data_IF_596945889772
#
_entry.id   IF_596945889772
#
_cell.length_a   1.000
_cell.length_b   1.000
_cell.length_c   1.000
_cell.angle_alpha   90.00
_cell.angle_beta   90.00
_cell.angle_gamma   90.00
#
_symmetry.space_group_name_H-M   'P 1'
#
loop_
_entity.id
_entity.type
_entity.pdbx_description
1 polymer ?
2 non-polymer ?
3 non-polymer ?
4 water ?
#
# COMPACT_ATOMS: atom_id res chain seq x y z
N UNK A 1 11.10 -10.21 12.47
CA UNK A 1 11.05 -8.74 12.15
C UNK A 1 9.85 -8.48 11.23
N UNK A 2 9.93 -8.87 9.96
CA UNK A 2 8.76 -8.67 9.08
C UNK A 2 7.72 -9.80 9.25
N UNK A 3 8.01 -10.90 9.93
CA UNK A 3 7.25 -12.16 9.73
C UNK A 3 5.76 -12.04 10.02
N UNK A 4 5.34 -11.22 10.95
CA UNK A 4 3.88 -11.15 11.26
C UNK A 4 3.13 -10.44 10.13
N UNK A 5 3.83 -9.75 9.22
CA UNK A 5 3.10 -9.14 8.07
C UNK A 5 2.86 -10.14 6.96
N UNK A 6 3.54 -11.27 6.93
CA UNK A 6 3.45 -12.20 5.81
C UNK A 6 2.09 -12.84 5.73
N UNK A 7 1.63 -13.06 4.54
CA UNK A 7 0.36 -13.76 4.31
C UNK A 7 -0.54 -13.02 3.32
N UNK A 8 -1.79 -13.41 3.31
CA UNK A 8 -2.81 -12.91 2.40
C UNK A 8 -3.79 -12.09 3.21
N UNK A 9 -4.01 -10.87 2.78
CA UNK A 9 -4.81 -9.87 3.47
C UNK A 9 -5.92 -9.37 2.55
N UNK A 10 -7.12 -9.24 3.11
CA UNK A 10 -8.33 -8.79 2.39
C UNK A 10 -8.76 -7.44 2.91
N UNK A 11 -9.03 -6.49 2.00
CA UNK A 11 -9.58 -5.17 2.40
C UNK A 11 -10.91 -5.30 3.08
N UNK A 12 -11.01 -4.79 4.32
CA UNK A 12 -12.26 -4.79 5.14
C UNK A 12 -12.78 -3.36 5.49
N UNK A 13 -12.02 -2.31 5.22
CA UNK A 13 -12.46 -0.92 5.54
C UNK A 13 -11.54 0.05 4.80
N UNK A 14 -12.11 1.19 4.41
CA UNK A 14 -11.34 2.23 3.74
C UNK A 14 -11.89 3.59 4.07
N UNK A 15 -11.02 4.49 4.46
CA UNK A 15 -11.38 5.90 4.75
C UNK A 15 -10.51 6.81 3.92
N UNK A 16 -11.15 7.72 3.19
CA UNK A 16 -10.45 8.83 2.52
C UNK A 16 -9.57 8.36 1.36
N UNK A 17 -9.82 7.19 0.74
CA UNK A 17 -9.08 6.78 -0.44
C UNK A 17 -9.31 7.70 -1.60
N UNK A 18 -10.53 8.18 -1.78
CA UNK A 18 -10.75 9.09 -2.90
C UNK A 18 -9.89 10.38 -2.74
N UNK A 19 -9.79 10.91 -1.52
CA UNK A 19 -9.03 12.13 -1.28
C UNK A 19 -7.57 11.86 -1.62
N UNK A 20 -7.03 10.73 -1.23
CA UNK A 20 -5.62 10.35 -1.53
C UNK A 20 -5.47 10.24 -3.04
N UNK A 21 -6.32 9.51 -3.72
CA UNK A 21 -6.21 9.39 -5.17
C UNK A 21 -6.30 10.76 -5.86
N UNK A 22 -7.21 11.59 -5.43
CA UNK A 22 -7.38 12.92 -6.02
C UNK A 22 -6.08 13.70 -5.89
N UNK A 23 -5.46 13.64 -4.73
CA UNK A 23 -4.21 14.36 -4.41
C UNK A 23 -3.11 13.93 -5.39
N UNK A 24 -3.06 12.65 -5.75
CA UNK A 24 -2.06 12.14 -6.72
C UNK A 24 -2.46 12.48 -8.16
N UNK A 25 -3.63 13.07 -8.44
CA UNK A 25 -4.12 13.36 -9.78
C UNK A 25 -4.69 12.18 -10.50
N UNK A 26 -5.20 11.18 -9.81
CA UNK A 26 -5.92 10.09 -10.49
C UNK A 26 -7.27 10.63 -11.03
N UNK A 27 -7.59 10.28 -12.28
CA UNK A 27 -8.84 10.68 -12.95
C UNK A 27 -10.09 10.13 -12.27
N UNK A 28 -11.21 10.82 -12.50
CA UNK A 28 -12.47 10.51 -11.80
C UNK A 28 -12.92 9.07 -12.08
N UNK A 29 -12.79 8.61 -13.29
CA UNK A 29 -13.35 7.29 -13.69
C UNK A 29 -12.55 6.19 -13.02
N UNK A 30 -11.23 6.40 -12.90
CA UNK A 30 -10.38 5.41 -12.18
C UNK A 30 -10.70 5.45 -10.69
N UNK A 31 -10.82 6.65 -10.11
CA UNK A 31 -11.17 6.73 -8.67
C UNK A 31 -12.47 5.98 -8.43
N UNK A 32 -13.44 6.14 -9.33
CA UNK A 32 -14.78 5.58 -9.15
C UNK A 32 -14.71 4.05 -9.09
N UNK A 33 -13.97 3.40 -10.00
CA UNK A 33 -13.76 1.94 -9.97
C UNK A 33 -12.99 1.58 -8.72
N UNK A 34 -11.92 2.32 -8.44
CA UNK A 34 -11.08 1.96 -7.26
C UNK A 34 -11.81 2.05 -5.94
N UNK A 35 -12.78 2.93 -5.81
CA UNK A 35 -13.55 3.12 -4.57
C UNK A 35 -14.44 1.88 -4.28
N UNK A 36 -14.70 1.04 -5.28
CA UNK A 36 -15.57 -0.13 -5.09
C UNK A 36 -14.79 -1.46 -5.17
N UNK A 37 -13.50 -1.38 -5.31
CA UNK A 37 -12.61 -2.56 -5.46
C UNK A 37 -12.16 -3.00 -4.07
N UNK A 38 -12.16 -4.30 -3.77
CA UNK A 38 -11.67 -4.82 -2.45
C UNK A 38 -10.45 -5.68 -2.75
N UNK A 39 -9.25 -5.09 -2.78
CA UNK A 39 -8.08 -5.84 -3.18
C UNK A 39 -7.66 -6.82 -2.10
N UNK A 40 -6.87 -7.76 -2.58
CA UNK A 40 -6.12 -8.74 -1.79
C UNK A 40 -4.65 -8.33 -1.84
N UNK A 41 -4.00 -8.20 -0.69
CA UNK A 41 -2.56 -7.95 -0.62
C UNK A 41 -1.88 -9.23 -0.15
N UNK A 42 -0.84 -9.67 -0.84
CA UNK A 42 -0.08 -10.86 -0.48
C UNK A 42 1.32 -10.43 -0.21
N UNK A 43 1.86 -10.79 0.96
CA UNK A 43 3.23 -10.38 1.37
C UNK A 43 3.97 -11.70 1.58
N UNK A 44 5.06 -11.89 0.85
CA UNK A 44 5.88 -13.12 0.98
C UNK A 44 7.35 -12.72 1.08
N UNK A 45 8.16 -13.62 1.62
CA UNK A 45 9.60 -13.46 1.74
C UNK A 45 10.32 -14.69 1.22
N UNK A 46 11.49 -14.44 0.70
CA UNK A 46 12.44 -15.50 0.34
C UNK A 46 13.79 -14.94 0.71
N UNK A 47 14.32 -15.37 1.85
CA UNK A 47 15.52 -14.70 2.39
C UNK A 47 15.23 -13.28 2.75
N UNK A 48 16.08 -12.40 2.23
CA UNK A 48 15.91 -10.98 2.54
C UNK A 48 15.06 -10.26 1.48
N UNK A 49 14.53 -10.99 0.52
CA UNK A 49 13.68 -10.38 -0.53
C UNK A 49 12.22 -10.52 -0.21
N UNK A 50 11.53 -9.41 -0.09
CA UNK A 50 10.07 -9.36 0.12
C UNK A 50 9.37 -9.14 -1.22
N UNK A 51 8.24 -9.76 -1.39
CA UNK A 51 7.38 -9.52 -2.54
C UNK A 51 6.02 -9.09 -2.01
N UNK A 52 5.49 -8.00 -2.54
CA UNK A 52 4.18 -7.51 -2.19
C UNK A 52 3.36 -7.47 -3.46
N UNK A 53 2.27 -8.22 -3.45
CA UNK A 53 1.30 -8.31 -4.57
C UNK A 53 0.01 -7.65 -4.11
N UNK A 54 -0.59 -6.92 -5.03
CA UNK A 54 -1.94 -6.36 -4.82
C UNK A 54 -2.77 -6.82 -5.99
N UNK A 55 -3.81 -7.60 -5.70
CA UNK A 55 -4.69 -8.23 -6.73
C UNK A 55 -6.10 -7.67 -6.59
N UNK A 56 -6.69 -7.36 -7.71
CA UNK A 56 -8.10 -6.92 -7.70
C UNK A 56 -8.70 -7.19 -9.06
N UNK A 57 -10.00 -6.89 -9.15
CA UNK A 57 -10.70 -6.98 -10.43
C UNK A 57 -10.33 -5.82 -11.31
N UNK A 58 -9.66 -4.79 -10.81
CA UNK A 58 -9.33 -3.62 -11.63
C UNK A 58 -7.88 -3.62 -12.03
N UNK A 59 -6.95 -3.51 -11.09
CA UNK A 59 -5.53 -3.47 -11.38
C UNK A 59 -4.82 -4.49 -10.50
N UNK A 60 -3.72 -5.02 -11.02
CA UNK A 60 -2.85 -5.94 -10.25
C UNK A 60 -1.46 -5.32 -10.23
N UNK A 61 -0.79 -5.36 -9.09
CA UNK A 61 0.60 -4.86 -9.04
C UNK A 61 1.45 -5.87 -8.26
N UNK A 62 2.75 -5.83 -8.53
CA UNK A 62 3.69 -6.69 -7.79
C UNK A 62 5.04 -5.98 -7.73
N UNK A 63 5.59 -5.89 -6.54
CA UNK A 63 6.95 -5.39 -6.33
C UNK A 63 7.78 -6.38 -5.52
N UNK A 64 9.06 -6.44 -5.78
CA UNK A 64 9.99 -7.21 -4.97
C UNK A 64 11.12 -6.29 -4.57
N UNK A 65 11.59 -6.41 -3.34
CA UNK A 65 12.60 -5.48 -2.81
C UNK A 65 13.29 -6.10 -1.63
N UNK A 66 14.48 -5.58 -1.34
CA UNK A 66 15.17 -5.77 -0.06
C UNK A 66 14.86 -4.61 0.85
N UNK A 67 14.62 -4.85 2.14
CA UNK A 67 14.43 -3.73 3.11
C UNK A 67 15.66 -2.88 3.10
N UNK A 68 15.45 -1.57 3.04
CA UNK A 68 16.51 -0.61 3.17
C UNK A 68 17.30 -0.35 1.93
N UNK A 69 16.89 -0.94 0.80
CA UNK A 69 17.57 -0.75 -0.48
C UNK A 69 16.59 -0.14 -1.48
N UNK A 70 16.98 0.99 -2.09
CA UNK A 70 16.08 1.69 -3.03
C UNK A 70 15.84 0.82 -4.25
N UNK A 71 14.66 0.98 -4.81
CA UNK A 71 14.23 0.27 -6.02
C UNK A 71 13.35 1.19 -6.87
N UNK A 72 13.37 0.95 -8.18
CA UNK A 72 12.49 1.64 -9.08
C UNK A 72 11.12 0.94 -9.08
N UNK A 73 10.06 1.74 -9.10
CA UNK A 73 8.67 1.20 -9.01
C UNK A 73 7.81 2.01 -9.98
N UNK A 74 6.90 1.32 -10.65
CA UNK A 74 5.82 1.96 -11.40
C UNK A 74 4.52 1.64 -10.70
N UNK A 75 3.85 2.66 -10.21
CA UNK A 75 2.68 2.44 -9.35
C UNK A 75 1.41 2.11 -10.17
N UNK A 76 0.37 1.71 -9.45
CA UNK A 76 -0.92 1.31 -10.08
C UNK A 76 -1.49 2.45 -10.92
N UNK A 77 -1.20 3.68 -10.52
CA UNK A 77 -1.64 4.91 -11.25
C UNK A 77 -0.57 5.42 -12.23
N UNK A 78 0.47 4.61 -12.47
CA UNK A 78 1.46 4.85 -13.56
C UNK A 78 2.45 5.97 -13.19
N UNK A 79 2.70 6.17 -11.90
CA UNK A 79 3.83 7.03 -11.52
C UNK A 79 5.12 6.22 -11.54
N UNK A 80 6.18 6.77 -12.09
CA UNK A 80 7.52 6.18 -12.02
C UNK A 80 8.24 6.84 -10.85
N UNK A 81 8.49 6.04 -9.82
CA UNK A 81 8.99 6.55 -8.53
C UNK A 81 10.25 5.78 -8.09
N UNK A 82 10.96 6.43 -7.20
CA UNK A 82 12.08 5.83 -6.45
C UNK A 82 11.56 5.44 -5.07
N UNK A 83 11.65 4.15 -4.75
CA UNK A 83 11.00 3.62 -3.54
C UNK A 83 12.03 3.03 -2.59
N UNK A 84 11.65 3.02 -1.31
CA UNK A 84 12.43 2.27 -0.30
C UNK A 84 11.43 1.82 0.78
N UNK A 85 11.59 0.58 1.23
CA UNK A 85 10.76 0.04 2.32
C UNK A 85 11.68 -0.31 3.46
N UNK A 86 11.26 0.07 4.65
CA UNK A 86 12.07 -0.26 5.83
C UNK A 86 11.09 -0.76 6.91
N UNK A 87 11.62 -1.26 8.00
CA UNK A 87 10.89 -1.44 9.28
C UNK A 87 11.27 -0.28 10.21
N UNK A 88 10.28 0.33 10.82
CA UNK A 88 10.48 1.51 11.69
C UNK A 88 9.46 1.36 12.79
N UNK A 89 9.85 1.21 14.03
CA UNK A 89 8.91 1.03 15.14
C UNK A 89 7.99 -0.14 14.93
N UNK A 90 8.47 -1.18 14.29
CA UNK A 90 7.62 -2.35 14.02
C UNK A 90 6.69 -2.22 12.84
N UNK A 91 6.69 -1.09 12.19
CA UNK A 91 5.83 -0.80 11.03
C UNK A 91 6.66 -0.95 9.77
N UNK A 92 6.03 -1.43 8.71
CA UNK A 92 6.62 -1.49 7.35
C UNK A 92 6.35 -0.14 6.66
N UNK A 93 7.36 0.69 6.46
CA UNK A 93 7.21 2.02 5.90
C UNK A 93 7.75 2.00 4.47
N UNK A 94 6.90 2.32 3.55
CA UNK A 94 7.18 2.38 2.09
C UNK A 94 7.16 3.85 1.69
N UNK A 95 8.28 4.41 1.30
CA UNK A 95 8.38 5.83 0.81
C UNK A 95 8.61 5.81 -0.68
N UNK A 96 7.78 6.53 -1.40
CA UNK A 96 7.89 6.77 -2.87
C UNK A 96 8.25 8.24 -3.10
N UNK A 97 9.21 8.47 -3.97
CA UNK A 97 9.68 9.91 -4.38
C UNK A 97 9.67 9.99 -5.87
N UNK A 98 9.14 11.11 -6.33
CA UNK A 98 9.19 11.42 -7.77
C UNK A 98 8.95 12.93 -7.93
N UNK A 99 9.72 13.58 -8.80
CA UNK A 99 9.48 15.03 -9.15
C UNK A 99 9.44 15.87 -7.88
N UNK A 100 10.22 15.54 -6.88
CA UNK A 100 10.25 16.31 -5.63
C UNK A 100 9.14 16.01 -4.67
N UNK A 101 8.18 15.21 -5.13
CA UNK A 101 7.02 14.82 -4.31
C UNK A 101 7.36 13.54 -3.52
N UNK A 102 6.58 13.29 -2.45
CA UNK A 102 6.75 12.07 -1.65
C UNK A 102 5.36 11.59 -1.27
N UNK A 103 5.23 10.27 -1.16
CA UNK A 103 4.08 9.65 -0.48
C UNK A 103 4.61 8.53 0.37
N UNK A 104 3.96 8.33 1.52
CA UNK A 104 4.27 7.18 2.37
C UNK A 104 3.07 6.26 2.49
N UNK A 105 3.43 4.98 2.55
CA UNK A 105 2.47 3.86 2.71
C UNK A 105 2.96 3.10 3.93
N UNK A 106 2.28 3.27 5.04
CA UNK A 106 2.78 2.69 6.31
C UNK A 106 1.83 1.57 6.69
N UNK A 107 2.38 0.42 6.99
CA UNK A 107 1.63 -0.77 7.39
C UNK A 107 1.95 -1.13 8.82
N UNK A 108 0.94 -1.48 9.58
CA UNK A 108 1.22 -1.91 10.95
C UNK A 108 0.19 -2.91 11.31
N UNK A 109 0.47 -3.61 12.39
CA UNK A 109 -0.41 -4.68 12.86
C UNK A 109 -1.00 -4.29 14.21
N UNK A 110 -2.30 -4.24 14.28
CA UNK A 110 -3.03 -3.94 15.55
C UNK A 110 -4.15 -4.93 15.73
N UNK A 111 -4.12 -5.64 16.86
CA UNK A 111 -5.21 -6.58 17.14
C UNK A 111 -5.38 -7.53 15.94
N UNK A 112 -4.29 -7.91 15.26
CA UNK A 112 -4.30 -8.98 14.25
C UNK A 112 -4.68 -8.43 12.88
N UNK A 113 -5.06 -7.15 12.79
CA UNK A 113 -5.45 -6.53 11.50
C UNK A 113 -4.28 -5.74 10.98
N UNK A 114 -4.19 -5.60 9.66
CA UNK A 114 -3.12 -4.80 9.06
C UNK A 114 -3.75 -3.45 8.66
N UNK A 115 -3.21 -2.38 9.19
CA UNK A 115 -3.67 -0.99 8.95
C UNK A 115 -2.68 -0.32 8.06
N UNK A 116 -3.13 0.13 6.92
CA UNK A 116 -2.33 0.81 5.91
C UNK A 116 -2.73 2.26 5.95
N UNK A 117 -1.77 3.13 6.17
CA UNK A 117 -1.98 4.58 6.18
C UNK A 117 -1.22 5.16 4.99
N UNK A 118 -1.95 5.83 4.11
CA UNK A 118 -1.39 6.44 2.90
C UNK A 118 -1.44 7.96 3.04
N UNK A 119 -0.30 8.65 2.89
CA UNK A 119 -0.23 10.11 3.04
C UNK A 119 0.41 10.70 1.80
N UNK A 120 -0.26 11.69 1.24
CA UNK A 120 0.30 12.51 0.13
C UNK A 120 -0.27 13.89 0.29
N UNK A 121 0.62 14.87 0.35
CA UNK A 121 0.14 16.24 0.54
C UNK A 121 -0.49 16.30 1.93
N UNK A 122 -1.71 16.79 2.01
CA UNK A 122 -2.48 16.77 3.22
C UNK A 122 -3.41 15.57 3.35
N UNK A 123 -3.55 14.76 2.31
CA UNK A 123 -4.50 13.65 2.28
C UNK A 123 -3.93 12.49 3.07
N UNK A 124 -4.79 11.94 3.91
CA UNK A 124 -4.45 10.77 4.75
C UNK A 124 -5.58 9.76 4.62
N UNK A 125 -5.24 8.62 4.03
CA UNK A 125 -6.19 7.51 3.84
C UNK A 125 -5.81 6.36 4.79
N UNK A 126 -6.80 5.74 5.41
CA UNK A 126 -6.58 4.56 6.27
C UNK A 126 -7.34 3.38 5.69
N UNK A 127 -6.62 2.30 5.39
CA UNK A 127 -7.25 1.08 4.87
C UNK A 127 -6.92 -0.05 5.83
N UNK A 128 -7.94 -0.80 6.17
CA UNK A 128 -7.82 -1.94 7.10
C UNK A 128 -8.04 -3.24 6.36
N UNK A 129 -7.14 -4.16 6.63
CA UNK A 129 -7.15 -5.52 6.07
C UNK A 129 -7.16 -6.58 7.14
N UNK A 130 -7.84 -7.66 6.80
CA UNK A 130 -7.92 -8.85 7.66
C UNK A 130 -7.24 -10.03 7.01
N UNK A 131 -6.56 -10.89 7.79
CA UNK A 131 -5.71 -11.97 7.21
C UNK A 131 -6.64 -13.13 6.82
N UNK A 132 -6.53 -13.57 5.56
CA UNK A 132 -7.08 -14.83 4.96
C UNK A 132 -6.30 -16.08 5.46
N UNK A 133 -7.03 -17.16 5.74
CA UNK A 133 -6.55 -18.52 6.12
C UNK A 133 -5.72 -19.10 4.99
X LIG B 1 -4.70 -1.39 -1.14
X LIG B 1 -4.81 -0.58 -0.18
X LIG B 1 -5.55 -2.17 -1.47
X LIG B 1 -3.44 -1.49 -1.88
X LIG C 1 -2.36 5.02 -5.68
X LIG C 1 -4.15 1.61 -6.17
X LIG C 1 -2.54 3.18 -3.93
X LIG C 1 -5.21 1.06 -6.92
X LIG C 1 -4.22 3.75 -7.28
X LIG C 1 -3.63 2.97 -6.29
X LIG C 1 -5.79 1.87 -7.92
X LIG C 1 -1.18 3.06 -5.91
X LIG C 1 -5.73 -0.39 -6.66
X LIG C 1 -4.62 -1.45 -6.87
X LIG C 1 -5.27 3.15 -8.06
X LIG C 1 -2.49 3.56 -5.38
X LIG C 1 -6.17 -0.45 -5.16
X LIG C 1 -5.87 3.95 -9.08
X LIG C 1 -6.97 -0.82 -7.49
X LIG C 1 -3.55 0.86 -5.17
#
# INVERSE_FOLDING_TARGET
>A
MVDAFLGTWKLVDSKNFDDYMKSLGVGFATRQVASMTKPTTIIEKNGDILTLKTHSTFKNTEISFKLGVEFDETTADDRKVKSIVTLDGGKLVHLQKWDGQETTLVRELIDGKLILTLTHGTAVCTRTYEKEA
>B hetero
1 ACY C O OXT CH3
>C hetero
1 3IM C12 C6 C11 C5 C2 C1 C4 C10 C9 C15 C3 C8 C14 C7 C13 O1
#
